data_IF_191062448795
#
_entry.id   IF_191062448795
#
_cell.length_a   1.000
_cell.length_b   1.000
_cell.length_c   1.000
_cell.angle_alpha   90.00
_cell.angle_beta   90.00
_cell.angle_gamma   90.00
#
_symmetry.space_group_name_H-M   'P 1'
#
loop_
_entity.id
_entity.type
_entity.pdbx_description
1 polymer ?
#
# COMPACT_ATOMS: atom_id res chain seq x y z
N UNK A 1 -20.08 -22.92 -9.43
CA UNK A 1 -18.86 -23.09 -10.17
C UNK A 1 -18.97 -22.36 -11.22
N UNK A 2 -18.52 -20.99 -10.92
CA UNK A 2 -18.59 -20.20 -12.10
C UNK A 2 -16.94 -20.01 -12.05
N UNK A 3 -16.29 -20.89 -12.83
CA UNK A 3 -14.93 -20.28 -13.53
C UNK A 3 -14.80 -19.68 -14.66
N UNK A 4 -15.65 -18.73 -14.97
CA UNK A 4 -16.04 -18.12 -16.51
C UNK A 4 -15.22 -16.71 -16.73
N UNK A 5 -14.61 -16.09 -15.94
CA UNK A 5 -13.92 -14.96 -15.90
C UNK A 5 -12.93 -14.81 -15.35
N UNK A 6 -11.67 -15.45 -15.75
CA UNK A 6 -10.52 -15.62 -15.67
C UNK A 6 -9.56 -14.85 -16.84
N UNK A 7 -9.58 -13.74 -16.89
CA UNK A 7 -8.52 -13.11 -17.79
C UNK A 7 -7.27 -13.44 -17.78
N UNK A 8 -6.64 -14.61 -18.62
CA UNK A 8 -5.21 -14.68 -18.33
C UNK A 8 -4.78 -14.05 -19.89
N UNK A 9 -4.03 -13.63 -19.89
CA UNK A 9 -2.75 -12.61 -20.25
C UNK A 9 -1.56 -13.46 -20.08
N UNK A 10 -0.85 -13.05 -21.23
CA UNK A 10 0.79 -13.46 -21.14
C UNK A 10 1.28 -11.98 -21.00
N UNK A 11 2.50 -12.24 -19.66
CA UNK A 11 2.79 -11.17 -19.28
C UNK A 11 3.88 -10.05 -20.57
N UNK A 12 4.02 -11.41 -21.72
CA UNK A 12 4.78 -10.55 -23.00
C UNK A 12 3.77 -9.98 -23.85
N UNK A 13 2.53 -9.55 -23.48
CA UNK A 13 1.73 -8.95 -24.69
C UNK A 13 1.24 -8.36 -23.88
N UNK A 14 1.39 -7.49 -22.65
CA UNK A 14 1.36 -6.54 -21.68
C UNK A 14 2.58 -5.34 -22.29
N UNK A 15 1.95 -4.43 -22.64
CA UNK A 15 3.34 -3.18 -23.15
C UNK A 15 2.72 -2.40 -21.60
N UNK A 16 3.93 -1.84 -21.02
CA UNK A 16 3.75 -0.88 -20.33
C UNK A 16 3.70 0.72 -20.76
N UNK A 17 3.47 1.51 -20.82
CA UNK A 17 3.73 2.81 -21.10
C UNK A 17 3.87 3.66 -20.10
N UNK A 18 3.88 2.92 -19.19
CA UNK A 18 4.52 3.80 -17.93
C UNK A 18 5.69 2.83 -17.39
N UNK A 19 7.37 3.93 -17.15
CA UNK A 19 8.45 3.57 -16.97
C UNK A 19 8.22 3.50 -15.00
N UNK A 20 8.13 2.43 -14.53
CA UNK A 20 7.59 1.79 -13.47
C UNK A 20 9.48 2.10 -12.38
N UNK A 21 8.84 2.70 -11.39
CA UNK A 21 10.46 3.93 -10.93
C UNK A 21 9.73 2.82 -9.14
N UNK A 22 10.57 2.25 -8.77
CA UNK A 22 10.61 1.70 -7.43
C UNK A 22 11.90 2.90 -6.48
N UNK A 23 11.54 3.51 -6.08
CA UNK A 23 12.22 4.97 -5.44
C UNK A 23 13.10 4.35 -4.05
N UNK A 24 12.43 2.98 -3.32
CA UNK A 24 13.54 2.33 -2.28
C UNK A 24 14.52 2.07 -2.86
N UNK A 25 15.92 2.79 -1.65
CA UNK A 25 16.84 2.34 -1.71
C UNK A 25 17.55 1.36 -1.29
N UNK A 26 17.79 0.23 -1.60
CA UNK A 26 18.43 -0.64 -1.32
C UNK A 26 19.05 -0.67 0.04
N UNK A 27 18.76 -0.93 1.05
CA UNK A 27 19.69 -1.09 2.66
C UNK A 27 20.54 -2.07 2.11
N UNK A 28 21.77 -1.71 2.01
CA UNK A 28 23.17 -2.52 1.85
C UNK A 28 22.87 -3.66 3.18
N UNK A 29 22.75 -4.92 2.32
CA UNK A 29 22.30 -6.23 2.75
C UNK A 29 24.06 -6.40 2.84
N UNK A 30 24.98 -5.63 3.77
CA UNK A 30 26.01 -6.26 4.48
C UNK A 30 26.39 -8.11 4.64
N UNK A 31 26.04 -9.21 3.91
CA UNK A 31 26.26 -10.02 4.11
C UNK A 31 26.85 -10.69 5.13
N UNK A 32 26.08 -10.71 6.20
CA UNK A 32 26.35 -11.26 7.50
C UNK A 32 26.26 -12.71 7.30
N UNK A 33 27.13 -13.49 7.02
CA UNK A 33 26.93 -15.21 6.89
C UNK A 33 25.86 -16.04 8.09
N UNK A 34 24.55 -15.71 8.15
CA UNK A 34 23.95 -16.31 8.71
C UNK A 34 23.32 -17.14 7.40
N UNK A 35 23.75 -18.29 6.91
CA UNK A 35 22.79 -18.94 6.92
C UNK A 35 21.86 -19.13 7.75
N UNK A 36 20.99 -18.39 8.72
CA UNK A 36 19.38 -18.90 8.87
C UNK A 36 18.48 -19.69 7.66
N UNK A 37 18.17 -21.09 8.19
CA UNK A 37 17.87 -22.05 7.40
C UNK A 37 16.18 -21.28 7.23
N UNK A 38 15.99 -20.57 6.54
CA UNK A 38 14.71 -20.48 5.67
C UNK A 38 13.05 -21.60 6.18
N UNK A 39 13.44 -21.13 7.33
CA UNK A 39 12.08 -22.31 7.40
C UNK A 39 11.07 -21.73 6.18
N UNK A 40 11.22 -22.52 4.95
CA UNK A 40 10.41 -22.34 3.73
C UNK A 40 8.65 -23.22 4.61
N UNK A 41 8.13 -22.02 4.80
CA UNK A 41 6.80 -22.29 5.15
C UNK A 41 6.79 -23.25 6.72
N UNK A 42 6.11 -22.52 7.47
CA UNK A 42 5.96 -22.69 8.93
C UNK A 42 4.19 -23.05 8.87
N UNK A 43 3.73 -23.42 7.67
CA UNK A 43 2.20 -23.54 7.22
C UNK A 43 0.99 -22.57 8.52
N UNK A 44 1.42 -21.25 8.84
CA UNK A 44 0.71 -20.64 9.32
C UNK A 44 0.26 -19.52 8.25
N UNK A 45 -1.13 -19.18 8.56
CA UNK A 45 -1.64 -17.94 7.95
C UNK A 45 -1.50 -17.08 9.03
N UNK A 46 -1.08 -15.49 8.42
CA UNK A 46 -1.04 -14.52 9.34
C UNK A 46 -2.13 -13.33 8.89
N UNK A 47 -2.33 -12.67 9.71
CA UNK A 47 -3.36 -11.59 9.39
C UNK A 47 -2.29 -10.25 10.04
N UNK A 48 -2.23 -8.89 9.31
CA UNK A 48 -2.01 -7.67 9.76
C UNK A 48 -2.53 -6.48 9.40
N UNK A 49 -3.01 -5.75 10.78
CA UNK A 49 -4.15 -4.48 10.36
C UNK A 49 -3.12 -4.22 9.76
N UNK A 50 -4.15 -3.51 8.36
CA UNK A 50 -3.05 -2.27 7.82
C UNK A 50 -4.16 -0.71 7.64
N UNK A 51 -3.68 0.45 8.19
CA UNK A 51 -4.26 1.47 7.69
C UNK A 51 -3.57 2.44 6.69
N UNK A 52 -4.64 2.57 5.57
CA UNK A 52 -4.25 3.13 4.43
C UNK A 52 -4.89 4.79 4.38
N UNK A 53 -3.74 5.79 4.30
CA UNK A 53 -4.35 6.97 4.13
C UNK A 53 -4.56 7.33 2.74
N UNK A 54 -5.34 8.48 2.46
CA UNK A 54 -5.35 9.07 1.12
C UNK A 54 -4.82 10.20 0.72
N UNK A 55 -4.26 10.58 0.15
CA UNK A 55 -4.07 12.34 -0.40
C UNK A 55 -5.33 13.39 -0.55
N UNK A 56 -5.30 13.99 -0.57
CA UNK A 56 -6.59 14.88 -1.33
C UNK A 56 -6.68 14.75 -2.80
N UNK A 57 -5.73 14.72 -3.78
CA UNK A 57 -5.79 14.66 -5.18
C UNK A 57 -6.10 12.97 -5.42
N UNK A 58 -5.93 11.53 -4.35
CA UNK A 58 -6.37 10.84 -4.61
C UNK A 58 -8.24 10.61 -4.52
N UNK A 59 -8.33 11.17 -3.36
CA UNK A 59 -10.24 11.34 -3.22
C UNK A 59 -10.66 11.91 -4.17
N UNK A 60 -9.84 13.20 -4.44
CA UNK A 60 -10.76 13.83 -5.75
C UNK A 60 -10.73 13.20 -6.82
N UNK A 61 -9.51 12.39 -6.99
CA UNK A 61 -9.62 11.60 -8.27
C UNK A 61 -10.90 10.87 -8.43
N UNK A 62 -11.09 10.26 -7.28
CA UNK A 62 -12.75 9.40 -7.35
C UNK A 62 -13.87 9.81 -6.85
N UNK A 63 -13.88 11.64 -7.21
CA UNK A 63 -14.73 12.40 -6.81
C UNK A 63 -14.98 13.12 -5.68
N UNK A 64 -14.73 12.18 -4.37
CA UNK A 64 -14.52 12.92 -2.95
C UNK A 64 -13.83 14.08 -2.56
N UNK A 65 -14.73 14.89 -2.33
CA UNK A 65 -14.24 16.48 -1.99
C UNK A 65 -14.75 16.84 -0.63
N UNK A 66 -15.08 15.88 0.04
CA UNK A 66 -15.29 15.92 1.54
C UNK A 66 -15.72 14.26 2.24
N UNK A 67 -15.03 14.56 3.54
CA UNK A 67 -15.81 13.54 4.77
C UNK A 67 -16.97 12.75 3.76
N UNK A 68 -18.00 13.68 4.07
CA UNK A 68 -19.31 13.05 3.70
C UNK A 68 -19.39 12.16 2.20
N UNK A 69 -18.44 12.20 1.54
CA UNK A 69 -18.25 11.13 0.33
C UNK A 69 -17.15 10.18 0.59
N UNK A 70 -16.71 9.81 1.74
CA UNK A 70 -15.74 9.03 2.21
C UNK A 70 -16.26 7.77 2.17
N UNK A 71 -17.16 6.87 1.73
CA UNK A 71 -17.69 5.76 0.71
C UNK A 71 -17.24 5.95 -0.14
N UNK A 72 -17.23 6.53 -1.11
CA UNK A 72 -16.05 6.70 -2.49
C UNK A 72 -14.95 5.97 -2.30
N UNK A 73 -14.12 6.53 -1.67
CA UNK A 73 -13.17 6.85 -1.33
C UNK A 73 -12.67 5.44 -0.63
N UNK A 74 -13.41 4.68 0.21
CA UNK A 74 -13.15 3.37 0.96
C UNK A 74 -13.42 2.57 -0.14
N UNK A 75 -14.36 2.52 -1.25
CA UNK A 75 -14.94 1.51 -1.96
C UNK A 75 -13.49 0.95 -2.89
N UNK A 76 -12.66 2.45 -3.50
CA UNK A 76 -11.58 2.14 -4.29
C UNK A 76 -10.35 1.39 -2.90
N UNK A 77 -10.07 1.84 -1.66
CA UNK A 77 -9.03 1.18 -1.20
C UNK A 77 -9.31 -0.09 -0.95
N UNK A 78 -10.65 -0.08 -0.53
CA UNK A 78 -11.19 -2.09 -0.22
C UNK A 78 -10.86 -2.94 -1.29
N UNK A 79 -11.22 -2.08 -2.92
CA UNK A 79 -11.10 -2.74 -3.70
C UNK A 79 -9.49 -3.00 -4.14
N UNK A 80 -8.70 -2.30 -3.97
CA UNK A 80 -6.68 -2.10 -3.85
C UNK A 80 -6.39 -3.50 -2.88
N UNK A 81 -7.00 -3.33 -1.69
CA UNK A 81 -6.46 -4.17 -0.78
C UNK A 81 -6.90 -5.30 -1.17
N UNK A 82 -8.51 -5.54 -1.10
CA UNK A 82 -8.38 -6.99 -1.68
C UNK A 82 -8.00 -7.51 -3.00
N UNK A 83 -7.48 -6.97 -4.12
CA UNK A 83 -6.71 -7.51 -5.42
C UNK A 83 -5.16 -7.68 -4.73
N UNK A 84 -4.32 -6.98 -3.84
CA UNK A 84 -3.47 -6.93 -3.32
C UNK A 84 -3.16 -8.48 -2.05
N UNK A 85 -4.68 -8.77 -1.26
CA UNK A 85 -4.81 -9.85 -0.38
C UNK A 85 -4.92 -11.17 -1.33
N UNK A 86 -5.73 -11.34 -2.74
CA UNK A 86 -6.09 -12.54 -3.88
C UNK A 86 -4.39 -12.89 -3.85
N UNK A 87 -3.14 -11.71 -3.96
CA UNK A 87 -1.76 -12.27 -4.37
C UNK A 87 -0.94 -12.68 -2.95
N UNK A 88 -1.28 -12.00 -1.25
CA UNK A 88 -0.82 -12.32 -0.71
C UNK A 88 -0.87 -13.42 0.21
N UNK A 89 -2.70 -13.76 0.04
CA UNK A 89 -3.10 -15.07 1.09
C UNK A 89 -2.49 -16.15 -0.19
N UNK A 90 -2.25 -16.41 -1.58
CA UNK A 90 -1.75 -17.32 -2.45
C UNK A 90 -0.48 -17.44 -2.11
N UNK A 91 0.76 -16.37 -2.38
CA UNK A 91 2.05 -16.22 -2.31
C UNK A 91 2.99 -16.50 -0.82
N UNK A 92 2.21 -15.89 0.12
CA UNK A 92 2.94 -15.15 1.45
C UNK A 92 2.02 -15.94 2.64
N UNK A 93 0.63 -16.71 2.44
CA UNK A 93 -0.25 -16.87 3.49
C UNK A 93 -0.26 -15.78 4.09
N UNK A 94 -0.48 -14.54 3.80
CA UNK A 94 -0.69 -13.72 4.81
C UNK A 94 -1.93 -12.30 4.48
N UNK A 95 -2.67 -12.00 5.39
CA UNK A 95 -4.00 -11.32 5.11
C UNK A 95 -3.69 -10.00 5.59
N UNK A 96 -3.91 -8.90 4.98
CA UNK A 96 -4.04 -7.58 5.35
C UNK A 96 -5.46 -7.16 5.53
N UNK A 97 -5.95 -6.82 6.55
CA UNK A 97 -7.37 -6.18 6.90
C UNK A 97 -7.36 -4.58 7.52
N UNK A 98 -8.08 -4.18 6.66
CA UNK A 98 -8.36 -2.41 7.10
C UNK A 98 -8.73 -2.19 8.42
N UNK A 99 -8.28 -1.79 8.94
CA UNK A 99 -8.73 -0.79 10.45
C UNK A 99 -9.69 -0.80 10.37
N UNK A 100 -10.43 -0.38 11.33
CA UNK A 100 -12.08 -0.22 11.27
C UNK A 100 -12.01 1.60 10.85
N UNK A 101 -11.51 2.03 11.56
CA UNK A 101 -11.26 3.70 11.39
C UNK A 101 -10.65 3.85 10.35
N UNK A 102 -10.14 3.68 9.40
CA UNK A 102 -9.59 3.58 8.07
C UNK A 102 -9.89 5.48 7.55
N UNK A 103 -11.05 5.71 7.58
CA UNK A 103 -11.75 6.63 6.90
C UNK A 103 -11.20 8.50 7.67
N UNK A 104 -10.59 7.59 8.92
CA UNK A 104 -9.91 8.95 9.55
C UNK A 104 -8.72 9.30 9.21
N UNK A 105 -7.87 9.01 8.14
CA UNK A 105 -6.94 9.05 7.55
C UNK A 105 -7.07 9.57 5.94
N UNK A 106 -8.07 9.75 5.82
CA UNK A 106 -8.60 10.03 4.45
C UNK A 106 -8.56 11.88 4.11
N UNK A 107 -8.03 12.07 3.07
CA UNK A 107 -8.10 13.52 3.22
C UNK A 107 -8.73 14.12 1.80
N UNK A 108 -9.16 15.18 1.36
CA UNK A 108 -9.88 15.61 0.34
C UNK A 108 -9.59 16.90 -0.12
N UNK A 109 -8.14 17.63 0.26
CA UNK A 109 -8.24 19.16 0.11
C UNK A 109 -6.41 18.70 0.32
N UNK A 110 -6.18 18.66 -0.83
CA UNK A 110 -4.75 18.64 -1.82
C UNK A 110 -3.97 19.74 -1.19
N UNK A 111 -4.78 20.96 -0.69
CA UNK A 111 -3.57 22.12 -0.34
C UNK A 111 -3.70 22.03 1.14
N UNK A 112 -4.37 21.32 1.77
CA UNK A 112 -4.34 21.31 3.27
C UNK A 112 -4.29 19.81 3.87
N UNK A 113 -3.71 18.21 2.88
CA UNK A 113 -3.26 17.72 3.50
C UNK A 113 -1.82 17.62 4.19
N UNK A 114 -1.44 16.41 4.66
CA UNK A 114 -0.04 16.42 5.02
C UNK A 114 1.04 15.90 4.09
N UNK A 115 0.96 15.64 3.16
CA UNK A 115 1.11 14.73 2.16
C UNK A 115 2.22 15.82 0.88
N UNK A 116 2.90 15.73 0.61
CA UNK A 116 4.00 16.66 -0.51
C UNK A 116 4.82 15.80 -0.93
N UNK A 117 5.30 16.47 -2.26
CA UNK A 117 6.51 15.39 -2.92
C UNK A 117 6.45 14.42 -3.45
N UNK A 118 7.33 13.50 -3.74
CA UNK A 118 7.18 12.24 -3.95
C UNK A 118 7.11 11.75 -3.25
N UNK A 119 6.86 10.02 -3.53
CA UNK A 119 6.66 8.79 -2.81
C UNK A 119 7.57 8.46 -1.42
N UNK A 120 8.51 8.77 -1.58
CA UNK A 120 9.73 8.58 -0.85
C UNK A 120 9.69 9.48 0.18
N UNK A 121 9.04 11.12 0.01
CA UNK A 121 8.94 11.89 1.01
C UNK A 121 7.88 11.99 1.68
N UNK A 122 6.66 10.95 1.28
CA UNK A 122 5.79 11.09 2.01
C UNK A 122 5.88 9.83 3.04
N UNK A 123 6.70 9.00 3.16
CA UNK A 123 6.68 7.95 3.98
C UNK A 123 6.95 8.71 5.07
N UNK A 124 7.69 9.34 5.46
CA UNK A 124 7.72 10.11 7.35
C UNK A 124 6.79 10.76 7.62
N UNK A 125 6.17 11.45 6.51
CA UNK A 125 4.82 12.62 6.55
C UNK A 125 4.08 11.41 6.85
N UNK A 126 3.57 10.17 6.37
CA UNK A 126 2.39 9.31 6.10
C UNK A 126 3.03 8.52 8.16
N UNK A 127 4.08 8.16 8.39
CA UNK A 127 4.50 7.70 9.71
C UNK A 127 4.12 8.66 10.53
N UNK A 128 4.12 9.65 10.40
CA UNK A 128 3.85 10.77 11.37
C UNK A 128 2.29 10.87 11.50
N UNK A 129 1.64 11.05 10.33
CA UNK A 129 -0.04 11.22 10.46
C UNK A 129 -0.55 10.35 10.43
N UNK A 130 -0.56 8.91 10.68
CA UNK A 130 -1.23 7.73 10.63
C UNK A 130 -0.84 7.65 12.26
N UNK A 131 0.27 7.66 12.64
CA UNK A 131 0.97 7.19 14.72
C UNK A 131 -0.21 8.52 15.26
N UNK A 132 -0.01 9.83 14.70
CA UNK A 132 -0.99 11.09 15.56
C UNK A 132 -2.59 10.30 15.65
N UNK A 133 -3.27 9.89 14.26
CA UNK A 133 -4.58 10.14 13.62
C UNK A 133 -5.23 8.73 14.65
N UNK A 134 -4.50 7.70 14.19
CA UNK A 134 -4.50 6.04 14.64
C UNK A 134 -4.20 5.74 15.81
N UNK A 135 -3.04 5.82 15.73
CA UNK A 135 -2.53 5.55 17.21
C UNK A 135 -1.71 4.45 16.70
N UNK A 136 -0.03 4.55 17.27
CA UNK A 136 0.49 3.07 16.57
C UNK A 136 -0.08 2.02 17.52
N UNK A 137 -0.66 1.82 18.38
CA UNK A 137 -0.96 0.83 19.29
C UNK A 137 -1.85 -0.14 17.78
N UNK A 138 -2.54 0.46 17.22
CA UNK A 138 -4.12 0.83 16.34
C UNK A 138 -3.88 -0.39 14.98
N UNK A 139 -2.49 -0.02 14.39
CA UNK A 139 -2.31 -1.33 12.88
C UNK A 139 -0.53 -1.75 13.38
N UNK A 140 -0.58 -2.07 12.27
CA UNK A 140 0.46 -3.16 12.37
C UNK A 140 1.72 -2.77 10.63
N UNK A 141 0.63 -2.22 9.96
CA UNK A 141 1.35 -1.36 8.73
C UNK A 141 0.86 -0.24 8.43
N UNK A 142 1.47 0.28 8.03
CA UNK A 142 0.77 1.86 7.41
C UNK A 142 1.11 2.12 5.49
N UNK A 143 0.04 2.70 5.19
CA UNK A 143 0.27 2.85 3.40
C UNK A 143 -0.19 4.38 3.14
N UNK A 144 0.20 5.24 2.56
CA UNK A 144 -0.68 6.18 1.69
C UNK A 144 -0.68 6.36 -0.02
N UNK A 145 -2.00 6.18 -0.02
CA UNK A 145 -2.10 6.27 -1.48
C UNK A 145 -2.63 7.73 -2.01
N UNK A 146 -1.57 7.39 -3.42
CA UNK A 146 -1.38 9.26 -3.87
C UNK A 146 -1.96 9.69 -5.85
N UNK A 147 -1.65 9.98 -6.01
CA UNK A 147 -2.26 10.20 -7.39
C UNK A 147 -0.42 10.90 -8.16
N UNK A 148 0.21 9.91 -9.29
CA UNK A 148 1.71 10.66 -9.69
C UNK A 148 2.92 10.36 -8.98
N UNK A 149 2.97 10.24 -8.01
CA UNK A 149 4.12 10.10 -7.52
C UNK A 149 5.10 8.74 -7.53
N UNK A 150 4.54 7.90 -7.63
CA UNK A 150 5.72 6.64 -7.79
C UNK A 150 5.49 5.62 -6.25
N UNK A 151 6.55 4.68 -6.18
CA UNK A 151 6.25 4.27 -5.23
C UNK A 151 7.94 3.97 -4.36
N UNK A 152 7.48 4.06 -3.24
CA UNK A 152 8.74 3.81 -1.82
C UNK A 152 7.89 3.12 -0.51
N UNK A 153 8.96 2.59 -0.29
CA UNK A 153 8.79 1.85 1.25
C UNK A 153 9.98 2.09 1.76
N UNK A 154 9.83 1.69 3.46
CA UNK A 154 10.87 1.52 4.32
C UNK A 154 10.91 0.05 4.67
N UNK A 155 12.24 -0.99 4.29
CA UNK A 155 12.44 -2.04 4.28
C UNK A 155 11.95 -3.08 5.73
N UNK A 156 11.49 -4.05 5.82
CA UNK A 156 11.38 -4.72 6.78
C UNK A 156 10.91 -3.86 8.24
N UNK A 157 9.24 -2.99 7.99
CA UNK A 157 9.31 -2.15 8.84
C UNK A 157 7.92 -2.98 9.36
N UNK A 158 7.24 -3.56 8.70
CA UNK A 158 6.32 -4.39 9.66
C UNK A 158 6.32 -4.69 10.91
N UNK A 159 5.40 -4.32 11.34
CA UNK A 159 5.43 -3.99 12.94
C UNK A 159 6.17 -3.25 14.20
N UNK A 160 7.31 -3.14 12.80
CA UNK A 160 8.62 -1.71 13.66
C UNK A 160 7.93 -0.35 14.14
N UNK A 161 7.71 -0.38 15.60
CA UNK A 161 7.39 0.76 16.21
C UNK A 161 8.34 1.99 15.56
N UNK A 162 7.38 3.01 15.32
CA UNK A 162 7.55 4.12 14.85
C UNK A 162 8.26 4.28 13.22
N UNK A 163 8.15 3.21 12.71
CA UNK A 163 8.52 2.77 10.89
C UNK A 163 7.47 2.63 10.40
N UNK A 164 6.74 1.47 10.77
CA UNK A 164 5.53 1.02 9.96
C UNK A 164 4.56 1.44 9.41
N UNK A 165 4.80 2.43 9.07
CA UNK A 165 3.62 3.25 7.96
C UNK A 165 4.84 4.17 7.34
N UNK A 166 6.07 3.67 7.28
CA UNK A 166 6.68 4.13 5.88
C UNK A 166 6.44 3.44 4.33
N UNK A 167 5.13 3.90 4.04
CA UNK A 167 4.99 3.49 2.82
C UNK A 167 4.02 4.21 1.82
N UNK A 168 4.64 4.54 0.55
CA UNK A 168 3.66 5.46 -0.45
C UNK A 168 3.38 4.85 -1.67
N UNK A 169 2.21 4.96 -2.12
CA UNK A 169 2.06 4.51 -4.26
C UNK A 169 1.28 5.78 -4.30
N UNK A 170 1.59 5.70 -5.53
CA UNK A 170 1.23 6.98 -5.98
C UNK A 170 1.11 6.36 -8.13
N UNK A 171 0.44 6.60 -8.06
CA UNK A 171 0.09 6.10 -10.14
C UNK A 171 -0.87 7.30 -10.64
N UNK A 172 -1.20 7.60 -11.97
CA UNK A 172 -1.96 8.36 -12.51
C UNK A 172 -2.39 7.30 -13.88
N UNK A 173 -3.78 6.64 -13.99
CA UNK A 173 -4.46 6.47 -12.74
C UNK A 173 -4.18 5.80 -12.03
N UNK A 174 -4.82 6.09 -10.32
CA UNK A 174 -4.94 4.97 -9.46
C UNK A 174 -5.47 4.06 -9.42
N UNK A 175 -5.43 3.10 -10.61
CA UNK A 175 -6.59 2.35 -10.72
C UNK A 175 -5.62 1.15 -11.46
N UNK A 176 -7.07 -0.33 -11.39
CA UNK A 176 -6.38 -1.30 -11.92
C UNK A 176 -4.93 -2.15 -11.05
N UNK A 177 -4.70 -3.33 -12.13
CA UNK A 177 -3.46 -3.92 -11.38
C UNK A 177 -2.29 -3.19 -11.38
N UNK A 178 -2.13 -2.36 -12.42
CA UNK A 178 -0.81 -1.21 -12.49
C UNK A 178 -0.45 -1.05 -11.16
N UNK A 179 -1.65 -0.36 -10.68
CA UNK A 179 -1.54 0.33 -9.51
C UNK A 179 -1.77 -0.45 -8.19
N UNK A 180 -3.04 -1.69 -8.41
CA UNK A 180 -2.91 -2.84 -6.93
C UNK A 180 -1.64 -3.57 -6.77
N UNK A 181 -1.16 -4.08 -8.25
CA UNK A 181 -0.17 -5.35 -8.18
C UNK A 181 1.17 -4.50 -8.19
N UNK A 182 1.16 -3.87 -9.82
CA UNK A 182 2.63 -3.37 -9.68
C UNK A 182 3.60 -2.54 -9.06
N UNK A 183 2.54 -1.59 -7.90
CA UNK A 183 3.02 -1.21 -6.90
C UNK A 183 2.54 -0.77 -5.57
N UNK A 184 1.00 -1.29 -5.18
CA UNK A 184 0.98 -1.07 -3.75
C UNK A 184 1.38 -2.76 -3.69
N UNK A 185 1.10 -3.53 -4.23
CA UNK A 185 1.50 -5.27 -3.55
C UNK A 185 2.98 -4.91 -3.49
N UNK A 186 3.79 -4.63 -4.03
CA UNK A 186 5.14 -4.42 -4.28
C UNK A 186 5.54 -3.54 -3.51
N UNK A 187 5.19 -2.33 -2.96
CA UNK A 187 5.89 -1.11 -2.06
C UNK A 187 5.17 -2.00 -0.62
N UNK A 188 4.18 -2.40 -0.61
CA UNK A 188 3.98 -3.22 0.81
C UNK A 188 4.43 -5.16 1.41
N UNK A 189 5.17 -5.30 0.26
CA UNK A 189 5.77 -6.54 0.19
C UNK A 189 7.68 -6.04 0.50
N UNK A 190 8.01 -4.57 0.82
CA UNK A 190 9.25 -4.40 1.11
C UNK A 190 8.83 -4.67 2.79
#
# INVERSE_FOLDING_TARGET
NDMANRLVYYAKTYSREIDWICGTEGADFNGGTHHEQRIVGDCEFRSYRLAVATTGEYSNYFGAMSSSQSALVMAQVVTAVNRVNDVYETDFSTRLILIGNNSSIFYYDSGADPYSGDACTQLGQNQTTITDVIGSANYDIGHVFSVGSGGCAGLGVLCSSGNKARGATGLNPPTGDPFYIDYVAHELGH
#
